data_IF_458342980947
#
_entry.id   IF_458342980947
#
_cell.length_a   1.000
_cell.length_b   1.000
_cell.length_c   1.000
_cell.angle_alpha   90.00
_cell.angle_beta   90.00
_cell.angle_gamma   90.00
#
_symmetry.space_group_name_H-M   'P 1'
#
loop_
_entity.id
_entity.type
_entity.pdbx_description
1 polymer ?
#
# COMPACT_ATOMS: atom_id res chain seq x y z
N UNK A 1 9.53 -2.79 39.85
CA UNK A 1 9.33 -1.77 39.35
C UNK A 1 10.19 -1.45 38.13
N UNK A 2 11.19 -0.80 38.17
CA UNK A 2 12.65 -1.11 37.48
C UNK A 2 12.31 -1.46 35.93
N UNK A 3 12.29 -3.05 36.72
CA UNK A 3 12.31 -4.21 34.54
C UNK A 3 11.17 -3.69 34.62
N UNK A 4 9.99 -4.06 34.63
CA UNK A 4 9.20 -3.54 34.00
C UNK A 4 8.69 -2.49 33.22
N UNK A 5 9.34 -1.55 33.70
CA UNK A 5 9.06 0.26 33.07
C UNK A 5 10.58 -0.22 31.85
N UNK A 6 11.85 -0.97 32.34
CA UNK A 6 12.84 -1.31 31.15
C UNK A 6 12.21 -2.23 29.97
N UNK A 7 11.20 -2.89 30.46
CA UNK A 7 10.83 -4.09 29.12
C UNK A 7 9.82 -3.13 28.07
N UNK A 8 9.26 -2.21 28.51
CA UNK A 8 8.37 -1.57 28.00
C UNK A 8 8.69 -0.20 27.68
N UNK A 9 9.67 0.11 27.56
CA UNK A 9 10.65 1.05 26.83
C UNK A 9 11.26 0.55 26.21
N UNK A 10 12.05 -0.39 26.18
CA UNK A 10 12.60 -1.79 25.01
C UNK A 10 11.73 -1.90 24.03
N UNK A 11 10.81 -2.30 24.13
CA UNK A 11 9.09 -2.09 23.35
C UNK A 11 9.30 -1.26 22.21
N UNK A 12 9.13 -0.05 23.28
CA UNK A 12 8.40 1.36 22.37
C UNK A 12 9.51 1.64 21.69
N UNK A 13 10.59 1.55 22.20
CA UNK A 13 11.91 2.04 21.34
C UNK A 13 11.89 1.07 19.78
N UNK A 14 11.92 -0.22 19.83
CA UNK A 14 12.23 -0.84 18.89
C UNK A 14 10.86 -0.87 17.97
N UNK A 15 9.84 -0.41 18.20
CA UNK A 15 8.55 0.11 17.45
C UNK A 15 8.94 1.05 16.96
N UNK A 16 9.56 1.76 17.32
CA UNK A 16 9.62 3.16 17.15
C UNK A 16 10.59 3.69 15.82
N UNK A 17 11.40 2.83 15.95
CA UNK A 17 12.73 2.55 15.00
C UNK A 17 12.52 1.75 14.00
N UNK A 18 11.50 0.98 13.85
CA UNK A 18 11.05 0.35 12.40
C UNK A 18 9.63 1.46 11.77
N UNK A 19 9.01 2.12 12.83
CA UNK A 19 8.29 3.35 12.00
C UNK A 19 8.65 4.43 11.59
N UNK A 20 9.72 5.05 12.15
CA UNK A 20 10.19 6.00 12.15
C UNK A 20 11.65 5.69 10.71
N UNK A 21 12.03 4.52 10.70
CA UNK A 21 13.43 4.73 9.77
C UNK A 21 13.13 3.06 8.46
N UNK A 22 12.52 2.63 9.06
CA UNK A 22 12.67 1.39 8.39
C UNK A 22 11.19 1.45 7.27
N UNK A 23 10.00 1.88 7.83
CA UNK A 23 8.68 1.86 7.17
C UNK A 23 8.33 3.38 6.21
N UNK A 24 9.21 4.14 5.97
CA UNK A 24 9.16 5.35 4.92
C UNK A 24 10.01 4.90 4.07
N UNK A 25 11.14 4.37 4.28
CA UNK A 25 12.33 3.89 3.18
C UNK A 25 11.30 2.55 2.48
N UNK A 26 10.70 1.53 2.62
CA UNK A 26 9.63 1.08 1.97
C UNK A 26 8.65 1.37 1.36
N UNK A 27 7.82 2.51 1.92
CA UNK A 27 6.47 3.12 1.43
C UNK A 27 6.89 4.34 0.52
N UNK A 28 7.80 5.01 0.59
CA UNK A 28 8.33 5.85 -0.32
C UNK A 28 8.25 5.18 -1.85
N UNK A 29 9.34 4.18 -2.04
CA UNK A 29 9.43 3.83 -3.30
C UNK A 29 8.31 2.69 -3.75
N UNK A 30 7.34 2.45 -2.77
CA UNK A 30 5.96 1.58 -3.48
C UNK A 30 5.16 2.64 -4.40
N UNK A 31 5.05 3.68 -4.72
CA UNK A 31 4.12 4.83 -5.01
C UNK A 31 4.64 4.30 -6.57
N UNK A 32 6.05 4.29 -7.23
CA UNK A 32 6.54 4.67 -8.44
C UNK A 32 6.86 2.51 -8.72
N UNK A 33 6.97 1.73 -7.55
CA UNK A 33 7.66 0.36 -7.90
C UNK A 33 7.08 -0.18 -7.16
N UNK A 34 5.70 -0.95 -7.22
CA UNK A 34 4.78 -2.22 -7.00
C UNK A 34 5.18 -3.58 -7.75
N UNK A 35 6.02 -4.57 -6.50
CA UNK A 35 6.58 -5.35 -7.86
C UNK A 35 5.04 -6.65 -7.47
N UNK A 36 5.15 -6.83 -9.32
CA UNK A 36 3.98 -8.39 -9.29
C UNK A 36 4.69 -9.81 -8.82
N UNK A 37 6.07 -10.27 -9.15
CA UNK A 37 6.62 -11.41 -8.69
C UNK A 37 6.74 -11.57 -7.53
N UNK A 38 6.22 -12.80 -7.29
CA UNK A 38 6.57 -13.30 -5.90
C UNK A 38 7.79 -13.60 -5.05
N UNK A 39 8.82 -13.58 -5.69
CA UNK A 39 9.83 -13.69 -5.28
C UNK A 39 10.61 -11.97 -4.63
N UNK A 40 10.14 -11.02 -5.66
CA UNK A 40 10.21 -9.93 -4.93
C UNK A 40 9.28 -9.29 -4.01
N UNK A 41 8.08 -9.69 -3.59
CA UNK A 41 6.41 -9.60 -2.90
C UNK A 41 7.24 -9.88 -1.61
N UNK A 42 7.73 -11.29 -1.90
CA UNK A 42 8.39 -12.13 -1.00
C UNK A 42 9.20 -11.68 0.19
N UNK A 43 10.05 -11.30 -0.55
CA UNK A 43 11.93 -10.37 -0.23
C UNK A 43 11.26 -9.17 0.44
N UNK A 44 10.20 -8.27 -0.05
CA UNK A 44 9.57 -6.88 0.55
C UNK A 44 9.20 -7.67 1.81
N UNK A 45 8.12 -8.53 2.00
CA UNK A 45 7.48 -8.91 3.40
C UNK A 45 8.49 -9.39 4.05
N UNK A 46 9.78 -9.79 3.70
CA UNK A 46 10.67 -10.78 4.40
C UNK A 46 11.36 -9.28 5.61
N UNK A 47 11.13 -8.10 5.30
CA UNK A 47 11.71 -7.05 6.08
C UNK A 47 10.78 -6.69 7.28
N UNK A 48 9.52 -6.70 6.37
CA UNK A 48 8.37 -6.21 7.82
C UNK A 48 8.69 -8.05 8.52
N UNK A 49 8.54 -8.40 8.57
CA UNK A 49 8.39 -10.09 8.92
C UNK A 49 9.10 -10.08 10.15
N UNK A 50 10.84 -9.28 9.23
CA UNK A 50 11.70 -9.44 10.69
C UNK A 50 11.48 -8.69 11.76
N UNK A 51 11.13 -7.28 11.16
CA UNK A 51 10.72 -6.52 11.74
C UNK A 51 9.77 -6.43 12.97
N UNK A 52 8.93 -7.03 12.99
CA UNK A 52 7.43 -7.64 13.72
C UNK A 52 8.29 -8.88 14.73
N UNK A 53 9.18 -9.78 14.53
CA UNK A 53 9.81 -10.57 15.02
C UNK A 53 11.04 -9.53 16.20
N UNK A 54 11.62 -8.87 15.24
CA UNK A 54 12.48 -7.79 16.46
C UNK A 54 11.90 -7.01 17.46
N UNK A 55 10.63 -6.38 17.06
CA UNK A 55 10.03 -5.96 18.28
C UNK A 55 9.24 -6.30 19.37
N UNK A 56 8.98 -7.77 19.09
CA UNK A 56 8.18 -8.31 20.02
C UNK A 56 9.02 -9.31 20.49
N UNK A 57 10.53 -9.07 20.43
CA UNK A 57 11.63 -9.96 20.50
C UNK A 57 11.59 -11.92 20.71
N UNK A 58 10.67 -11.58 19.66
CA UNK A 58 10.43 -13.16 19.56
C UNK A 58 11.09 -14.19 18.64
N UNK A 59 12.18 -14.55 18.14
CA UNK A 59 12.75 -14.91 17.16
C UNK A 59 12.66 -16.69 16.54
N UNK A 60 11.78 -17.34 17.74
CA UNK A 60 11.88 -18.49 17.46
C UNK A 60 10.82 -18.78 16.14
N UNK A 61 11.18 -19.65 15.40
CA UNK A 61 10.40 -19.98 14.48
C UNK A 61 8.98 -20.57 14.08
N UNK A 62 8.27 -21.25 15.46
CA UNK A 62 6.91 -21.45 15.45
C UNK A 62 6.03 -20.61 15.83
N UNK A 63 6.70 -19.04 15.91
CA UNK A 63 5.37 -17.95 16.03
C UNK A 63 5.13 -17.51 14.72
N UNK A 64 3.99 -17.89 14.56
CA UNK A 64 3.04 -17.20 13.36
C UNK A 64 3.50 -15.51 13.27
N UNK A 65 3.63 -15.09 11.81
CA UNK A 65 4.33 -13.29 11.60
C UNK A 65 2.74 -12.82 11.60
N UNK A 66 1.98 -13.50 10.61
CA UNK A 66 0.61 -13.09 10.97
C UNK A 66 0.20 -12.59 12.51
N UNK A 67 -0.03 -13.48 13.43
CA UNK A 67 -0.41 -13.13 14.76
C UNK A 67 0.61 -11.83 15.44
N UNK A 68 1.50 -11.51 14.76
CA UNK A 68 2.92 -10.72 15.08
C UNK A 68 2.23 -9.40 14.66
N UNK A 69 1.53 -9.41 13.68
CA UNK A 69 1.07 -7.91 13.11
C UNK A 69 -0.13 -7.38 13.19
N UNK A 70 -0.68 -9.05 13.89
CA UNK A 70 -2.01 -8.43 14.41
C UNK A 70 -2.06 -7.78 15.96
N UNK A 71 -0.96 -8.58 16.79
CA UNK A 71 -0.68 -7.77 17.87
C UNK A 71 -0.03 -6.55 18.20
N UNK A 72 0.62 -5.81 16.58
CA UNK A 72 1.11 -4.84 16.81
C UNK A 72 0.72 -3.60 16.11
N UNK A 73 -0.42 -4.26 15.37
CA UNK A 73 -1.47 -3.17 14.64
C UNK A 73 -1.44 -3.22 13.36
N UNK A 74 -0.33 -3.91 12.76
CA UNK A 74 0.20 -3.50 11.61
C UNK A 74 -0.03 -4.13 10.16
N UNK A 75 -0.76 -2.85 9.48
CA UNK A 75 -1.58 -4.16 8.07
C UNK A 75 -0.25 -4.73 7.57
N UNK A 76 -0.39 -5.56 6.60
CA UNK A 76 0.72 -5.94 5.51
C UNK A 76 0.98 -5.00 4.94
N UNK A 77 2.05 -5.06 3.97
CA UNK A 77 2.83 -4.61 3.57
C UNK A 77 2.34 -4.33 1.66
N UNK A 78 1.80 -5.04 1.88
CA UNK A 78 1.36 -5.53 0.40
C UNK A 78 0.66 -4.40 0.51
N UNK A 79 -0.57 -4.19 1.56
CA UNK A 79 -2.28 -3.80 1.16
C UNK A 79 -1.34 -2.37 1.29
N UNK A 80 -0.63 -2.24 2.38
CA UNK A 80 -0.30 -0.49 2.21
C UNK A 80 0.26 0.12 1.27
N UNK A 81 1.21 -1.09 0.56
CA UNK A 81 1.51 -0.63 -1.36
C UNK A 81 0.43 -0.16 -1.68
N UNK A 82 -0.61 -1.26 -2.06
CA UNK A 82 -2.08 -1.16 -2.50
C UNK A 82 -2.77 0.68 -1.87
N UNK A 83 -3.03 0.96 -1.16
CA UNK A 83 -3.25 2.11 -0.50
C UNK A 83 -2.79 3.40 -1.22
N UNK A 84 -0.79 2.95 -0.88
CA UNK A 84 -0.30 4.17 -1.40
C UNK A 84 -0.31 4.28 -3.05
N UNK A 85 -0.44 3.38 -3.46
CA UNK A 85 -0.48 3.76 -5.17
C UNK A 85 -1.79 4.47 -5.79
N UNK A 86 -3.15 3.68 -5.19
CA UNK A 86 -4.45 4.53 -5.08
C UNK A 86 -4.35 6.08 -4.96
N UNK A 87 -3.41 6.15 -3.54
CA UNK A 87 -3.52 7.72 -3.16
C UNK A 87 -2.42 8.59 -4.02
N UNK A 88 -1.92 8.30 -4.79
CA UNK A 88 -0.91 8.85 -6.05
C UNK A 88 -1.84 8.94 -7.30
N UNK A 89 -2.26 7.84 -7.62
CA UNK A 89 -3.55 7.99 -8.96
C UNK A 89 -4.53 8.86 -8.49
N UNK A 90 -5.12 8.85 -7.50
CA UNK A 90 -6.15 10.28 -7.30
C UNK A 90 -5.38 11.56 -7.35
N UNK A 91 -4.02 11.66 -6.65
CA UNK A 91 -3.51 12.83 -7.17
C UNK A 91 -3.41 13.09 -8.09
N UNK A 92 -2.96 12.24 -9.00
CA UNK A 92 -2.68 12.30 -10.29
C UNK A 92 -4.10 12.83 -11.03
N UNK A 93 -5.27 12.38 -11.20
CA UNK A 93 -6.12 12.87 -11.76
C UNK A 93 -6.80 13.85 -11.25
N UNK A 94 -6.49 14.20 -10.04
CA UNK A 94 -6.86 16.05 -9.49
C UNK A 94 -6.27 17.00 -9.65
N UNK A 95 -4.82 16.50 -10.43
CA UNK A 95 -4.04 17.54 -10.80
C UNK A 95 -2.95 17.74 -9.83
N UNK A 96 -2.74 17.57 -8.69
CA UNK A 96 -2.18 17.50 -7.57
C UNK A 96 -0.39 17.17 -7.48
N UNK A 97 -0.49 16.51 -8.43
CA UNK A 97 0.73 16.09 -9.11
C UNK A 97 0.75 16.32 -10.40
N UNK A 98 2.03 17.35 -11.01
CA UNK A 98 2.08 17.45 -12.41
C UNK A 98 2.64 16.15 -13.04
N UNK A 99 1.93 15.32 -13.84
CA UNK A 99 2.33 14.53 -14.59
C UNK A 99 1.48 14.01 -15.23
N UNK A 100 1.42 14.91 -16.91
CA UNK A 100 0.96 15.47 -18.17
C UNK A 100 0.55 13.64 -18.54
N UNK A 101 1.66 13.25 -18.67
CA UNK A 101 2.08 12.18 -20.02
C UNK A 101 1.02 10.98 -19.10
N UNK A 102 0.64 11.35 -18.11
CA UNK A 102 0.17 9.88 -16.89
C UNK A 102 -1.18 10.03 -16.80
N UNK A 103 -1.69 11.55 -16.76
CA UNK A 103 -3.39 11.93 -16.69
C UNK A 103 -3.63 12.26 -18.06
N UNK A 104 -3.33 12.27 -18.95
CA UNK A 104 -3.50 12.26 -20.34
C UNK A 104 -3.87 11.09 -20.90
N UNK A 105 -3.49 9.65 -20.30
CA UNK A 105 -4.55 8.17 -20.00
C UNK A 105 -4.96 7.94 -19.44
N UNK A 106 -5.55 8.69 -18.33
CA UNK A 106 -6.82 8.30 -17.93
C UNK A 106 -7.85 8.94 -18.43
N UNK A 107 -8.72 7.88 -18.99
CA UNK A 107 -9.47 8.45 -19.63
C UNK A 107 -10.91 7.93 -19.09
N UNK A 108 -11.81 8.45 -18.30
CA UNK A 108 -13.46 8.45 -18.28
C UNK A 108 -14.03 7.28 -19.04
N UNK A 109 -14.82 6.18 -18.64
CA UNK A 109 -15.33 5.31 -19.08
C UNK A 109 -16.71 5.96 -19.29
N UNK A 110 -17.60 5.43 -20.39
CA UNK A 110 -18.68 5.82 -20.22
C UNK A 110 -19.70 5.37 -19.71
N UNK A 111 -20.38 5.58 -18.55
CA UNK A 111 -21.50 4.96 -17.89
C UNK A 111 -22.07 3.93 -17.69
N UNK A 112 -21.71 2.92 -17.28
CA UNK A 112 -22.70 1.49 -18.12
C UNK A 112 -23.08 0.91 -16.98
N UNK A 113 -24.27 0.94 -16.35
CA UNK A 113 -25.16 0.09 -15.36
C UNK A 113 -25.10 0.64 -14.03
N UNK A 114 -26.08 0.22 -12.97
CA UNK A 114 -26.22 0.37 -11.74
C UNK A 114 -25.51 0.11 -10.52
N UNK A 115 -24.42 -0.59 -11.19
CA UNK A 115 -23.78 -1.49 -9.77
C UNK A 115 -22.22 -1.04 -10.37
N UNK A 116 -22.19 0.32 -11.07
CA UNK A 116 -20.45 0.67 -11.01
C UNK A 116 -20.37 2.26 -10.51
N UNK A 117 -19.50 1.96 -9.74
CA UNK A 117 -19.37 3.94 -9.20
C UNK A 117 -19.34 5.14 -10.32
N UNK A 118 -19.36 6.15 -10.30
CA UNK A 118 -19.80 7.10 -11.28
C UNK A 118 -18.07 7.40 -11.94
N UNK A 119 -16.76 7.24 -10.66
CA UNK A 119 -15.50 7.71 -11.55
C UNK A 119 -14.67 6.15 -11.45
N UNK A 120 -15.25 5.59 -13.04
CA UNK A 120 -14.58 4.40 -13.75
C UNK A 120 -13.80 5.08 -14.63
N UNK A 121 -13.04 4.44 -14.67
CA UNK A 121 -11.43 4.88 -16.12
C UNK A 121 -11.82 3.54 -17.27
N UNK A 122 -11.41 3.87 -18.50
CA UNK A 122 -11.29 3.23 -19.49
C UNK A 122 -9.95 2.20 -19.16
N UNK A 123 -10.44 1.04 -19.24
CA UNK A 123 -9.34 -0.36 -19.01
C UNK A 123 -7.95 -0.35 -20.10
N UNK A 124 -7.07 0.30 -19.85
CA UNK A 124 -5.91 0.23 -21.05
C UNK A 124 -5.42 -1.33 -21.40
N UNK A 125 -5.92 -2.06 -22.74
CA UNK A 125 -5.39 -3.19 -23.07
C UNK A 125 -3.89 -3.80 -23.35
N UNK A 126 -3.53 -4.20 -22.85
CA UNK A 126 -2.34 -4.63 -22.75
C UNK A 126 -1.65 -6.38 -23.04
N UNK A 127 -0.60 -6.51 -23.82
CA UNK A 127 -0.26 -7.88 -24.50
C UNK A 127 0.74 -8.15 -23.88
N UNK A 128 1.33 -7.63 -22.84
CA UNK A 128 2.32 -8.37 -21.52
C UNK A 128 1.55 -7.71 -20.23
N UNK A 129 2.72 -9.29 -19.26
CA UNK A 129 2.03 -9.05 -17.98
C UNK A 129 2.76 -7.59 -17.40
N UNK A 130 4.03 -7.53 -17.98
CA UNK A 130 4.70 -6.58 -17.61
C UNK A 130 4.02 -5.67 -17.52
N UNK A 131 3.70 -4.94 -18.63
CA UNK A 131 2.57 -3.98 -18.93
C UNK A 131 1.14 -3.73 -17.96
N UNK A 132 0.90 -5.14 -18.16
CA UNK A 132 -0.76 -5.31 -17.44
C UNK A 132 -0.22 -4.77 -15.69
N UNK A 133 0.93 -5.23 -15.32
CA UNK A 133 1.27 -4.92 -13.72
C UNK A 133 1.49 -3.72 -13.52
N UNK A 134 2.30 -2.51 -15.15
CA UNK A 134 2.53 -1.37 -14.31
C UNK A 134 1.42 -0.62 -14.01
N UNK A 135 2.09 0.61 -13.03
CA UNK A 135 1.26 1.21 -12.68
C UNK A 135 -0.01 1.44 -13.05
N UNK A 136 -0.72 2.30 -14.09
CA UNK A 136 -1.35 2.94 -14.85
C UNK A 136 -2.61 1.65 -14.96
N UNK A 137 -1.80 0.15 -16.29
CA UNK A 137 -3.08 -0.78 -15.73
C UNK A 137 -3.56 -1.59 -14.80
N UNK A 138 -2.75 -1.85 -14.13
CA UNK A 138 -3.12 -2.32 -12.81
C UNK A 138 -3.73 -0.92 -11.79
N UNK A 139 -3.13 0.01 -11.19
CA UNK A 139 -4.19 0.76 -10.64
C UNK A 139 -5.81 0.92 -11.17
N UNK A 140 -6.13 1.38 -12.74
CA UNK A 140 -7.28 1.36 -12.90
C UNK A 140 -7.90 0.26 -12.71
N UNK A 141 -7.38 -0.68 -12.95
CA UNK A 141 -8.03 -2.29 -12.78
C UNK A 141 -8.16 -2.40 -11.23
N UNK A 142 -7.31 -1.97 -10.72
CA UNK A 142 -7.75 -2.02 -8.89
C UNK A 142 -8.94 -0.55 -8.51
N UNK A 143 -9.13 0.09 -8.96
CA UNK A 143 -9.64 1.34 -9.04
C UNK A 143 -11.28 0.84 -9.14
N UNK A 144 -11.31 0.10 -10.46
CA UNK A 144 -12.90 0.03 -10.79
C UNK A 144 -13.04 -0.89 -10.23
N UNK A 145 -12.63 -2.11 -9.37
CA UNK A 145 -12.81 -2.79 -8.56
C UNK A 145 -13.08 -2.37 -7.39
N UNK A 146 -12.89 -1.30 -6.99
CA UNK A 146 -13.53 -0.66 -5.44
C UNK A 146 -14.96 -0.76 -5.01
N UNK A 147 -15.55 -0.63 -3.95
CA UNK A 147 -16.62 -0.54 -3.82
C UNK A 147 -16.72 0.92 -3.48
N UNK A 148 -18.36 1.78 -3.66
CA UNK A 148 -18.28 3.29 -3.89
C UNK A 148 -17.53 4.12 -2.26
N UNK A 149 -17.96 3.36 -1.28
CA UNK A 149 -17.55 3.49 0.12
C UNK A 149 -15.83 3.95 -0.12
N UNK A 150 -15.23 2.91 -0.68
CA UNK A 150 -13.60 3.02 -0.40
C UNK A 150 -13.09 3.41 -1.19
N UNK A 151 -13.40 4.33 -2.88
CA UNK A 151 -13.48 4.98 -3.30
C UNK A 151 -13.96 6.75 -2.62
N UNK A 152 -14.70 7.06 -1.78
CA UNK A 152 -14.88 8.00 -1.65
C UNK A 152 -13.73 8.00 0.31
N UNK A 153 -14.01 6.86 0.54
CA UNK A 153 -12.63 7.21 2.09
C UNK A 153 -11.26 7.53 1.02
N UNK A 154 -11.29 6.76 -0.09
CA UNK A 154 -9.63 7.28 -0.82
C UNK A 154 -9.40 8.85 -1.22
N UNK A 155 -10.64 8.97 -1.52
CA UNK A 155 -10.81 10.52 -2.22
C UNK A 155 -10.71 11.35 -0.99
N UNK A 156 -11.47 11.28 0.03
CA UNK A 156 -11.20 12.17 1.26
C UNK A 156 -9.70 12.17 2.36
N UNK A 157 -9.08 10.75 2.17
CA UNK A 157 -8.02 10.66 2.47
C UNK A 157 -6.71 11.49 1.62
N UNK A 158 -6.91 11.93 0.50
CA UNK A 158 -6.66 13.03 -0.35
C UNK A 158 -6.73 14.48 -0.69
N UNK A 159 -7.48 15.00 0.24
CA UNK A 159 -7.96 16.07 0.13
C UNK A 159 -7.06 17.01 0.47
N UNK A 160 -6.90 18.14 0.00
CA UNK A 160 -5.92 19.06 0.35
C UNK A 160 -5.73 19.40 2.32
N UNK A 161 -4.24 19.75 2.20
CA UNK A 161 -3.74 20.07 3.55
C UNK A 161 -4.29 21.00 3.74
#
# INVERSE_FOLDING_TARGET
MANKANRVLGFLRRNLAYKAFVRPLLEYPSSVWDPYTQKSIVRLESVQRRAARFVLNRYHNKSSVGSMLLQLGWEPLEQRRRTQRLEVFCRIRDGLVECPVIRDKIVPAPTRGRRMHTDQFTRIKTRTQYRAESFLPRTIRDWNNLHKDEVEAVVEATGPV
#
